data_IF_774625410309
#
_entry.id   IF_774625410309
#
_cell.length_a   1.000
_cell.length_b   1.000
_cell.length_c   1.000
_cell.angle_alpha   90.00
_cell.angle_beta   90.00
_cell.angle_gamma   90.00
#
_symmetry.space_group_name_H-M   'P 1'
#
loop_
_entity.id
_entity.type
_entity.pdbx_description
1 polymer ?
#
# COMPACT_ATOMS: atom_id res chain seq x y z
N UNK A 1 -7.46 59.69 48.32
CA UNK A 1 -9.13 59.19 48.72
C UNK A 1 -9.20 58.16 49.20
N UNK A 2 -9.74 57.80 50.45
CA UNK A 2 -9.59 56.39 50.61
C UNK A 2 -11.44 55.58 49.85
N UNK A 3 -10.99 54.14 49.55
CA UNK A 3 -12.09 53.70 48.83
C UNK A 3 -12.63 52.76 50.45
N UNK A 4 -14.11 52.77 50.98
CA UNK A 4 -14.24 52.10 52.16
C UNK A 4 -14.74 50.79 51.35
N UNK A 5 -14.19 49.84 51.91
CA UNK A 5 -14.49 48.02 52.07
C UNK A 5 -15.61 48.18 52.37
N UNK A 6 -16.80 48.10 51.59
CA UNK A 6 -17.97 47.37 52.04
C UNK A 6 -18.47 46.18 52.42
N UNK A 7 -18.62 45.48 53.37
CA UNK A 7 -18.29 44.07 53.95
C UNK A 7 -19.63 43.86 52.89
N UNK A 8 -18.96 42.97 52.44
CA UNK A 8 -20.61 42.05 51.45
C UNK A 8 -21.71 41.18 52.70
N UNK A 9 -22.88 41.78 52.31
CA UNK A 9 -23.74 41.01 53.51
C UNK A 9 -23.62 39.13 53.54
N UNK A 10 -23.24 39.42 54.38
CA UNK A 10 -23.23 37.66 54.76
C UNK A 10 -24.41 36.73 54.15
N UNK A 11 -25.51 37.63 54.42
CA UNK A 11 -27.13 37.78 53.80
C UNK A 11 -27.20 36.88 52.48
N UNK A 12 -26.58 37.58 51.73
CA UNK A 12 -26.38 38.04 50.23
C UNK A 12 -25.83 36.68 49.81
N UNK A 13 -24.70 36.17 50.25
CA UNK A 13 -24.28 34.57 50.35
C UNK A 13 -24.38 33.68 50.43
N UNK A 14 -25.70 33.54 51.45
CA UNK A 14 -26.46 32.31 51.76
C UNK A 14 -27.95 32.50 51.05
N UNK A 15 -28.13 33.32 50.96
CA UNK A 15 -29.37 33.34 49.50
C UNK A 15 -29.22 33.13 48.36
N UNK A 16 -27.95 33.34 47.72
CA UNK A 16 -27.29 33.07 46.44
C UNK A 16 -26.91 31.30 46.30
N UNK A 17 -26.21 31.08 47.59
CA UNK A 17 -26.41 29.64 47.99
C UNK A 17 -27.29 29.01 48.13
N UNK A 18 -28.28 29.34 48.48
CA UNK A 18 -29.89 28.85 49.14
C UNK A 18 -30.55 28.33 47.36
N UNK A 19 -30.35 29.60 47.04
CA UNK A 19 -30.55 29.80 45.04
C UNK A 19 -29.98 28.74 44.14
N UNK A 20 -28.90 28.72 44.37
CA UNK A 20 -28.08 27.77 43.56
C UNK A 20 -27.89 26.23 44.23
N UNK A 21 -28.24 25.51 45.36
CA UNK A 21 -29.04 24.93 45.56
C UNK A 21 -29.98 24.33 45.30
N UNK A 22 -31.00 25.06 45.71
CA UNK A 22 -32.20 25.06 45.36
C UNK A 22 -32.45 24.26 43.87
N UNK A 23 -31.85 25.70 42.92
CA UNK A 23 -31.51 24.92 41.35
C UNK A 23 -30.87 23.86 41.04
N UNK A 24 -29.97 23.00 42.09
CA UNK A 24 -29.37 22.24 41.80
C UNK A 24 -30.75 20.53 41.97
N UNK A 25 -31.35 20.91 43.28
CA UNK A 25 -32.36 19.84 43.26
C UNK A 25 -33.70 19.65 42.48
N UNK A 26 -33.92 20.92 42.02
CA UNK A 26 -34.75 20.71 41.16
C UNK A 26 -34.51 20.43 39.74
N UNK A 27 -32.68 20.38 39.38
CA UNK A 27 -32.05 20.03 38.11
C UNK A 27 -32.56 18.56 38.25
N UNK A 28 -31.77 17.95 39.61
CA UNK A 28 -31.38 16.64 39.90
C UNK A 28 -32.57 15.84 39.81
N UNK A 29 -34.08 16.09 40.31
CA UNK A 29 -35.35 15.59 40.14
C UNK A 29 -36.21 15.30 38.82
N UNK A 30 -35.63 16.45 37.94
CA UNK A 30 -35.92 16.07 36.31
C UNK A 30 -35.25 15.37 35.50
N UNK A 31 -34.25 14.10 36.03
CA UNK A 31 -33.69 12.96 35.26
C UNK A 31 -34.44 12.27 35.94
N UNK A 32 -35.01 12.12 36.43
CA UNK A 32 -35.75 10.74 37.28
C UNK A 32 -36.55 10.10 35.84
N UNK A 33 -35.89 8.74 35.34
CA UNK A 33 -36.30 8.25 34.22
C UNK A 33 -37.25 8.47 33.77
N UNK A 34 -36.86 9.36 32.19
CA UNK A 34 -37.78 8.87 31.12
C UNK A 34 -37.98 7.45 30.38
N UNK A 35 -38.91 6.74 30.73
CA UNK A 35 -39.32 5.36 30.10
C UNK A 35 -39.35 5.75 28.35
N UNK A 36 -38.42 5.67 28.02
CA UNK A 36 -38.91 5.71 26.26
C UNK A 36 -39.39 4.46 26.13
N UNK A 37 -40.17 4.33 25.56
CA UNK A 37 -41.02 2.90 25.00
C UNK A 37 -40.88 3.04 22.96
N UNK A 38 -39.84 2.09 22.97
CA UNK A 38 -39.63 1.61 21.90
C UNK A 38 -40.51 0.24 21.70
N UNK A 39 -41.85 1.03 20.04
CA UNK A 39 -42.46 0.04 19.68
C UNK A 39 -42.55 -0.72 18.31
N UNK A 40 -42.15 -1.84 18.21
CA UNK A 40 -41.76 -2.62 17.08
C UNK A 40 -42.90 -3.08 16.53
N UNK A 41 -42.81 -2.62 15.01
CA UNK A 41 -44.25 -3.26 14.43
C UNK A 41 -42.93 -4.45 13.26
N UNK A 42 -44.17 -6.02 14.06
CA UNK A 42 -43.72 -6.83 12.98
C UNK A 42 -44.42 -7.70 12.30
N UNK A 43 -45.13 -6.39 11.97
CA UNK A 43 -46.36 -6.93 10.88
C UNK A 43 -45.99 -7.29 9.24
N UNK A 44 -46.29 -8.76 8.79
CA UNK A 44 -45.65 -8.83 7.40
C UNK A 44 -45.92 -7.80 6.40
N UNK A 45 -46.87 -7.28 6.57
CA UNK A 45 -47.28 -5.89 5.25
C UNK A 45 -46.30 -4.70 5.27
N UNK A 46 -45.93 -4.52 6.37
CA UNK A 46 -44.88 -3.56 6.69
C UNK A 46 -43.97 -3.86 7.11
N UNK A 47 -43.03 -4.98 6.95
CA UNK A 47 -41.87 -5.65 6.55
C UNK A 47 -41.12 -5.83 5.01
N UNK A 48 -40.04 -5.53 4.83
CA UNK A 48 -38.61 -5.65 3.78
C UNK A 48 -38.19 -6.55 4.01
N UNK A 49 -37.71 -7.27 2.81
CA UNK A 49 -36.06 -8.16 3.15
C UNK A 49 -35.29 -6.88 3.05
N UNK A 50 -34.04 -7.72 3.98
CA UNK A 50 -33.03 -6.40 4.47
C UNK A 50 -32.11 -6.90 2.81
N UNK A 51 -31.40 -6.06 2.13
CA UNK A 51 -30.74 -6.60 0.78
C UNK A 51 -29.82 -7.06 1.52
N UNK A 52 -29.09 -8.47 0.84
CA UNK A 52 -28.59 -9.55 0.89
C UNK A 52 -27.21 -8.90 0.92
N UNK A 53 -26.52 -7.33 0.27
CA UNK A 53 -25.32 -6.35 0.02
C UNK A 53 -25.96 -5.67 0.66
N UNK A 54 -26.04 -5.46 1.75
CA UNK A 54 -26.23 -4.46 2.29
C UNK A 54 -25.23 -4.13 3.16
N UNK A 55 -24.71 -4.87 3.71
CA UNK A 55 -23.13 -4.34 4.96
C UNK A 55 -21.81 -5.05 3.74
N UNK A 56 -20.62 -4.59 3.50
CA UNK A 56 -20.04 -4.22 2.90
C UNK A 56 -18.34 -3.52 3.41
N UNK A 57 -17.38 -3.84 2.53
CA UNK A 57 -16.44 -2.82 3.26
C UNK A 57 -15.85 -2.10 1.85
N UNK A 58 -15.17 -0.94 1.93
CA UNK A 58 -14.85 -0.34 1.00
C UNK A 58 -13.30 -0.17 1.02
N UNK A 59 -12.11 -0.11 0.66
CA UNK A 59 -10.86 0.07 0.08
C UNK A 59 -10.83 1.17 -0.42
N UNK A 60 -9.61 1.73 0.06
CA UNK A 60 -8.72 2.89 -0.63
C UNK A 60 -7.19 2.61 -0.14
N UNK A 61 -6.22 2.98 -1.07
CA UNK A 61 -4.97 3.43 -0.46
C UNK A 61 -4.84 4.76 0.22
N UNK A 62 -4.95 4.09 1.49
CA UNK A 62 -4.74 5.56 2.55
C UNK A 62 -3.95 5.01 3.81
N UNK A 63 -3.42 5.73 4.13
CA UNK A 63 -2.67 5.23 5.70
C UNK A 63 -1.76 4.22 5.19
N UNK A 64 -1.47 3.97 4.17
CA UNK A 64 -0.51 2.10 3.74
C UNK A 64 -1.58 0.97 4.03
N UNK A 65 -2.62 1.52 3.66
CA UNK A 65 -3.70 0.21 3.70
C UNK A 65 -3.21 -0.81 2.74
N UNK A 66 -2.62 -0.69 2.13
CA UNK A 66 -2.40 -1.71 0.61
C UNK A 66 -0.87 -1.76 1.28
N UNK A 67 0.14 -1.09 0.42
CA UNK A 67 1.41 -1.07 0.36
C UNK A 67 1.66 -1.22 2.16
N UNK A 68 2.45 -2.21 2.70
CA UNK A 68 2.59 -1.62 4.06
C UNK A 68 1.84 -2.03 4.74
N UNK A 69 0.42 -2.46 4.39
CA UNK A 69 -1.23 -3.03 4.86
C UNK A 69 -1.13 -4.42 4.81
N UNK A 70 -2.62 -4.25 3.85
CA UNK A 70 -3.09 -5.68 3.29
C UNK A 70 -2.46 -6.20 2.40
N UNK A 71 -0.92 -6.10 1.31
CA UNK A 71 -0.55 -6.53 0.71
C UNK A 71 0.74 -7.10 1.29
N UNK A 72 1.45 -8.55 1.08
CA UNK A 72 1.95 -8.81 1.67
C UNK A 72 3.97 -8.50 1.82
N UNK A 73 3.86 -7.61 0.57
CA UNK A 73 5.06 -7.07 0.43
C UNK A 73 6.10 -6.32 1.28
N UNK A 74 7.13 -7.14 1.90
CA UNK A 74 7.78 -6.11 2.95
C UNK A 74 8.99 -4.88 2.86
N UNK A 75 8.90 -5.15 1.38
CA UNK A 75 9.93 -4.10 0.51
C UNK A 75 9.22 -2.70 0.35
N UNK A 76 9.57 -1.51 1.35
CA UNK A 76 8.73 -0.43 0.49
C UNK A 76 9.81 0.45 -0.33
N UNK A 77 9.22 0.82 -1.66
CA UNK A 77 10.19 1.31 -2.44
C UNK A 77 10.85 0.36 -3.25
N UNK A 78 10.54 -0.90 -3.53
CA UNK A 78 10.86 -1.95 -4.10
C UNK A 78 12.02 -1.65 -5.61
N UNK A 79 11.13 -1.04 -6.19
CA UNK A 79 11.63 -0.60 -7.64
C UNK A 79 12.79 0.69 -8.07
N UNK A 80 12.65 1.47 -6.74
CA UNK A 80 13.51 2.82 -6.41
C UNK A 80 13.07 3.74 -6.80
N UNK A 81 11.67 3.46 -7.50
CA UNK A 81 10.86 4.81 -8.33
C UNK A 81 10.57 5.97 -7.56
N UNK A 82 10.24 5.21 -6.38
CA UNK A 82 9.37 6.83 -5.16
C UNK A 82 9.75 8.42 -5.18
N UNK A 83 11.33 8.32 -5.96
CA UNK A 83 11.38 9.78 -6.46
C UNK A 83 11.20 10.41 -7.65
N UNK A 84 10.38 9.52 -8.49
CA UNK A 84 10.08 9.75 -9.76
C UNK A 84 11.16 9.24 -10.87
N UNK A 85 10.83 10.12 -12.13
CA UNK A 85 11.82 9.28 -13.24
C UNK A 85 13.15 10.06 -13.16
N UNK A 86 13.49 11.21 -12.41
CA UNK A 86 14.74 12.09 -12.47
C UNK A 86 15.94 11.22 -11.79
N UNK A 87 17.12 11.15 -11.82
CA UNK A 87 18.31 10.53 -11.18
C UNK A 87 19.21 11.77 -10.97
N UNK A 88 19.52 11.68 -9.82
CA UNK A 88 19.27 10.22 -8.74
C UNK A 88 17.35 10.51 -8.13
N UNK A 89 17.35 9.20 -8.05
CA UNK A 89 15.48 9.17 -7.26
C UNK A 89 16.17 9.56 -6.09
N UNK A 90 14.65 9.50 -5.56
CA UNK A 90 14.85 9.08 -4.13
C UNK A 90 14.75 7.59 -3.52
N UNK A 91 15.97 6.99 -2.97
CA UNK A 91 15.73 6.00 -2.74
C UNK A 91 15.29 4.95 -1.01
N UNK A 92 14.67 6.16 -0.43
CA UNK A 92 13.81 6.50 1.26
C UNK A 92 12.72 5.33 1.18
N UNK A 93 13.02 4.11 1.78
CA UNK A 93 13.24 4.43 3.11
C UNK A 93 14.58 3.35 3.24
N UNK A 94 15.21 3.50 2.63
CA UNK A 94 16.73 2.96 1.90
C UNK A 94 18.05 3.82 2.37
N UNK A 95 18.54 2.41 3.43
CA UNK A 95 19.79 3.20 4.11
C UNK A 95 20.77 2.69 3.76
N UNK A 96 22.16 3.24 3.86
CA UNK A 96 23.29 3.17 4.00
C UNK A 96 24.27 2.29 4.74
N UNK A 97 25.00 0.77 5.17
CA UNK A 97 25.86 0.38 5.92
C UNK A 97 27.17 0.59 5.47
N UNK A 98 27.66 1.29 6.17
CA UNK A 98 29.13 2.03 5.78
C UNK A 98 28.87 3.63 5.48
N UNK A 99 30.23 3.76 4.78
CA UNK A 99 30.62 5.50 4.77
C UNK A 99 30.88 5.49 3.61
N UNK A 100 31.43 7.07 3.40
CA UNK A 100 31.69 7.17 1.89
C UNK A 100 33.32 6.95 2.19
N UNK A 101 34.17 6.71 2.80
CA UNK A 101 35.69 5.77 2.11
C UNK A 101 35.25 3.85 2.38
N UNK A 102 33.83 3.71 2.27
CA UNK A 102 33.74 2.42 1.94
C UNK A 102 32.95 1.90 0.86
N UNK A 103 31.97 2.77 0.65
CA UNK A 103 30.85 2.95 -0.26
C UNK A 103 30.12 4.11 -0.99
N UNK A 104 29.69 4.08 -2.27
CA UNK A 104 29.14 5.26 -3.02
C UNK A 104 27.55 4.56 -3.75
N UNK A 105 26.48 4.84 -3.30
CA UNK A 105 25.45 4.63 -3.38
C UNK A 105 24.52 5.89 -4.13
N UNK A 106 23.91 5.35 -5.17
CA UNK A 106 23.11 6.04 -6.19
C UNK A 106 22.50 5.63 -7.02
N UNK A 107 21.65 6.24 -7.84
CA UNK A 107 20.57 5.51 -8.43
C UNK A 107 21.07 6.48 -10.17
N UNK A 108 20.43 5.11 -11.03
CA UNK A 108 20.90 5.79 -12.57
C UNK A 108 19.50 5.05 -13.57
N UNK A 109 19.35 5.36 -14.56
CA UNK A 109 18.18 4.94 -15.65
C UNK A 109 19.15 3.46 -16.05
N UNK A 110 19.86 2.17 -15.70
CA UNK A 110 20.22 1.35 -16.01
C UNK A 110 19.45 0.23 -16.18
N UNK A 111 17.89 0.13 -15.58
CA UNK A 111 16.99 -0.91 -15.58
C UNK A 111 16.80 -1.38 -16.71
N UNK A 112 16.44 -2.85 -16.73
CA UNK A 112 16.16 -3.78 -17.89
C UNK A 112 14.73 -3.58 -18.04
N UNK A 113 13.28 -2.61 -17.17
CA UNK A 113 11.66 -2.41 -17.28
C UNK A 113 11.90 -0.84 -17.80
N UNK A 114 11.43 -0.63 -18.91
CA UNK A 114 11.42 0.55 -19.59
C UNK A 114 10.62 1.25 -18.89
N UNK A 115 9.34 0.73 -18.16
CA UNK A 115 8.28 1.21 -17.22
C UNK A 115 9.15 1.70 -15.77
N UNK A 116 9.91 1.05 -15.32
CA UNK A 116 10.55 0.95 -14.24
C UNK A 116 11.91 1.37 -14.67
N UNK A 117 12.60 2.89 -14.68
CA UNK A 117 13.63 3.05 -15.67
C UNK A 117 14.93 2.78 -14.78
N UNK A 118 14.63 2.91 -13.48
CA UNK A 118 15.36 3.74 -12.04
C UNK A 118 16.25 2.08 -11.56
N UNK A 119 17.34 2.11 -11.29
CA UNK A 119 17.91 1.27 -11.24
C UNK A 119 18.83 1.85 -9.74
N UNK A 120 19.38 1.05 -8.60
CA UNK A 120 20.34 1.07 -7.64
C UNK A 120 21.35 1.02 -8.03
N UNK A 121 22.57 1.68 -8.18
CA UNK A 121 23.94 1.76 -8.53
C UNK A 121 24.61 1.68 -7.00
N UNK A 122 25.12 0.43 -6.48
CA UNK A 122 26.44 0.55 -5.36
C UNK A 122 27.65 0.27 -5.74
N UNK A 123 28.82 0.89 -5.29
CA UNK A 123 29.82 0.63 -5.59
C UNK A 123 30.58 0.95 -4.49
N UNK A 124 30.97 -0.65 -4.34
CA UNK A 124 31.94 -0.60 -2.74
C UNK A 124 33.41 -0.59 -3.08
N UNK A 125 33.92 0.24 -2.29
CA UNK A 125 35.18 0.91 -2.30
C UNK A 125 36.95 -0.26 -1.55
N UNK A 126 35.79 -0.99 -0.50
CA UNK A 126 36.73 -1.40 0.30
C UNK A 126 36.93 -3.08 -0.09
N UNK A 127 37.74 -3.95 0.10
CA UNK A 127 37.98 -5.44 -0.11
C UNK A 127 37.78 -5.96 1.46
N UNK A 128 38.13 -7.11 0.46
CA UNK A 128 38.11 -8.39 1.81
C UNK A 128 39.33 -8.53 2.68
N UNK A 129 40.16 -8.15 1.90
CA UNK A 129 41.78 -8.40 2.90
C UNK A 129 42.52 -6.86 1.95
N UNK A 130 43.63 -6.22 2.60
CA UNK A 130 44.80 -5.54 2.08
C UNK A 130 44.22 -4.22 2.67
N UNK A 131 44.86 -2.96 2.76
CA UNK A 131 44.95 -1.73 2.52
C UNK A 131 43.44 -0.62 3.16
N UNK A 132 42.87 -0.85 2.52
CA UNK A 132 40.88 -0.57 2.57
C UNK A 132 39.96 -1.77 2.96
N UNK A 133 40.10 -2.44 4.39
CA UNK A 133 39.22 -3.36 4.42
C UNK A 133 38.33 -3.41 4.61
N UNK A 134 36.97 -3.78 4.00
CA UNK A 134 35.60 -4.06 4.62
C UNK A 134 35.38 -3.91 5.92
N UNK A 135 34.66 -3.58 7.00
CA UNK A 135 34.05 -3.85 8.40
C UNK A 135 33.91 -4.99 8.04
N UNK A 136 33.52 -5.92 9.64
CA UNK A 136 33.49 -7.98 9.52
C UNK A 136 32.09 -7.69 9.13
N UNK A 137 30.78 -7.03 9.01
CA UNK A 137 29.48 -7.25 8.46
C UNK A 137 29.43 -7.08 7.14
N UNK A 138 30.78 -6.32 6.37
CA UNK A 138 30.28 -6.10 5.07
C UNK A 138 29.90 -4.02 4.99
N UNK A 139 29.68 -3.80 4.14
CA UNK A 139 28.84 -2.59 3.06
C UNK A 139 27.98 -3.12 2.37
N UNK A 140 27.16 -1.98 2.63
CA UNK A 140 25.91 -2.20 1.40
C UNK A 140 25.14 -1.54 1.67
N UNK A 141 23.49 -1.89 1.60
CA UNK A 141 21.92 -1.01 2.07
C UNK A 141 21.21 -1.91 2.84
N UNK A 142 20.27 -1.15 3.27
CA UNK A 142 19.42 -2.04 4.21
C UNK A 142 17.78 -1.29 3.44
N UNK A 143 17.08 -1.86 3.90
CA UNK A 143 15.13 -1.49 4.14
C UNK A 143 14.96 -1.72 5.24
N UNK A 144 14.08 -1.14 5.92
CA UNK A 144 13.33 -1.09 7.33
C UNK A 144 11.87 -1.57 6.74
N UNK A 145 11.98 -2.00 5.68
CA UNK A 145 9.99 -1.58 5.21
C UNK A 145 9.03 -0.73 5.69
N UNK A 146 7.94 -1.16 6.09
CA UNK A 146 6.95 0.17 6.43
C UNK A 146 7.25 -0.29 8.19
N UNK A 147 8.24 0.48 8.36
CA UNK A 147 8.42 0.88 9.80
C UNK A 147 8.89 -0.41 10.65
N UNK A 148 9.29 -1.41 10.12
CA UNK A 148 9.94 -2.75 10.39
C UNK A 148 9.41 -3.89 9.87
N UNK A 149 9.91 -4.54 10.15
CA UNK A 149 9.39 -6.08 9.61
C UNK A 149 9.12 -7.13 10.50
N UNK A 150 7.81 -7.48 10.78
CA UNK A 150 7.66 -8.98 11.60
C UNK A 150 8.33 -9.98 10.99
N UNK A 151 9.41 -10.47 11.07
CA UNK A 151 9.63 -11.93 10.96
C UNK A 151 9.40 -12.91 12.31
N UNK A 152 9.21 -13.73 11.63
CA UNK A 152 8.35 -14.93 12.16
C UNK A 152 9.28 -16.22 13.00
N UNK A 153 9.68 -16.92 13.75
CA UNK A 153 10.05 -17.96 13.74
C UNK A 153 9.83 -19.52 12.87
N UNK A 154 10.93 -19.63 12.34
CA UNK A 154 10.83 -21.15 11.24
C UNK A 154 9.69 -20.54 9.76
N UNK A 155 9.67 -19.75 9.21
CA UNK A 155 8.68 -18.98 8.72
C UNK A 155 9.65 -18.89 7.44
N UNK A 156 8.89 -18.57 6.41
CA UNK A 156 9.97 -19.13 4.67
C UNK A 156 9.47 -17.78 3.78
N UNK A 157 10.31 -16.30 3.48
CA UNK A 157 9.91 -15.75 3.22
C UNK A 157 11.18 -16.19 1.57
N UNK A 158 10.36 -15.10 0.53
CA UNK A 158 10.58 -15.32 -0.34
C UNK A 158 11.42 -14.03 -1.01
N UNK A 159 12.56 -14.43 -1.35
CA UNK A 159 13.31 -13.07 -2.05
C UNK A 159 12.99 -13.22 -3.56
N UNK A 160 13.24 -11.94 -4.38
CA UNK A 160 13.29 -12.05 -5.37
C UNK A 160 13.93 -10.71 -6.11
N UNK A 161 15.26 -10.63 -6.63
CA UNK A 161 15.42 -9.47 -7.31
C UNK A 161 16.23 -9.34 -8.10
N UNK A 162 16.23 -8.58 -9.33
CA UNK A 162 17.40 -8.23 -10.48
C UNK A 162 18.61 -8.06 -9.72
N UNK A 163 20.01 -8.21 -10.40
CA UNK A 163 21.10 -7.96 -10.31
C UNK A 163 21.83 -7.67 -12.10
N UNK A 164 22.72 -6.85 -11.72
CA UNK A 164 23.72 -6.55 -12.63
C UNK A 164 25.12 -6.40 -11.91
N UNK A 165 26.26 -6.73 -12.57
CA UNK A 165 27.38 -6.58 -11.91
C UNK A 165 28.50 -6.43 -12.72
N UNK A 166 29.24 -5.44 -12.58
CA UNK A 166 30.73 -5.03 -13.25
C UNK A 166 32.14 -6.47 -12.77
N UNK A 167 31.90 -7.14 -12.11
CA UNK A 167 33.07 -7.77 -11.40
C UNK A 167 32.22 -9.06 -10.52
N UNK A 168 33.15 -9.52 -10.40
CA UNK A 168 33.07 -11.16 -9.38
C UNK A 168 32.50 -10.91 -8.38
N UNK A 169 31.26 -10.75 -7.39
CA UNK A 169 30.57 -10.76 -5.88
C UNK A 169 30.30 -11.61 -5.06
N UNK A 170 30.61 -11.01 -4.18
CA UNK A 170 30.24 -12.01 -3.20
C UNK A 170 28.76 -11.32 -1.79
N UNK A 171 27.78 -11.50 -2.32
CA UNK A 171 26.36 -10.63 -1.61
C UNK A 171 25.97 -11.82 -0.95
N UNK A 172 25.79 -11.05 0.42
CA UNK A 172 24.92 -11.66 1.29
C UNK A 172 23.36 -10.64 1.61
N UNK A 173 22.19 -11.57 0.99
CA UNK A 173 21.10 -11.24 1.37
C UNK A 173 20.55 -11.53 2.81
N UNK A 174 19.89 -10.73 3.64
CA UNK A 174 19.89 -11.41 5.39
C UNK A 174 18.55 -10.34 5.88
N UNK A 175 17.92 -11.22 6.54
CA UNK A 175 16.86 -10.53 7.37
C UNK A 175 17.47 -10.43 8.80
N UNK A 176 17.71 -9.22 9.22
CA UNK A 176 18.46 -8.68 10.61
C UNK A 176 16.92 -7.74 11.62
N UNK A 177 17.69 -7.73 13.15
CA UNK A 177 17.17 -6.77 13.59
C UNK A 177 17.22 -5.48 13.36
N UNK A 178 16.25 -4.46 13.89
CA UNK A 178 16.43 -3.28 13.62
C UNK A 178 17.55 -2.33 13.48
N UNK A 179 18.79 -2.65 14.55
CA UNK A 179 20.14 -2.47 14.71
C UNK A 179 21.41 -2.95 13.43
N UNK A 180 20.75 -4.38 13.35
CA UNK A 180 21.58 -5.01 12.35
C UNK A 180 22.65 -5.89 13.28
N UNK A 181 22.10 -6.24 14.52
CA UNK A 181 23.08 -7.01 15.29
C UNK A 181 22.35 -8.45 15.43
N UNK A 182 21.54 -8.90 15.61
CA UNK A 182 20.66 -9.92 15.14
C UNK A 182 20.46 -10.17 14.15
N UNK A 183 21.44 -11.63 13.69
CA UNK A 183 20.93 -12.29 12.30
C UNK A 183 19.71 -13.13 12.29
N UNK A 184 18.66 -13.26 11.67
CA UNK A 184 17.44 -13.78 11.38
C UNK A 184 17.82 -15.03 10.49
N UNK A 185 17.93 -14.36 9.68
CA UNK A 185 18.33 -15.25 7.81
C UNK A 185 19.23 -14.74 7.24
N UNK A 186 20.09 -15.56 6.39
CA UNK A 186 21.01 -15.34 5.62
C UNK A 186 21.39 -16.00 4.21
N UNK A 187 20.95 -15.47 3.01
CA UNK A 187 21.84 -16.60 1.93
C UNK A 187 22.71 -15.51 1.45
N UNK A 188 23.78 -16.20 0.73
CA UNK A 188 24.75 -15.74 0.11
C UNK A 188 24.69 -16.42 -1.43
N UNK A 189 24.91 -15.01 -2.31
CA UNK A 189 25.41 -15.23 -3.76
C UNK A 189 26.54 -15.04 -4.32
N UNK A 190 27.03 -15.81 -4.15
CA UNK A 190 28.54 -16.17 -4.89
C UNK A 190 28.59 -16.11 -6.72
N UNK A 191 28.91 -15.18 -7.41
CA UNK A 191 29.15 -15.35 -8.61
C UNK A 191 30.13 -14.86 -9.37
N UNK A 192 30.60 -15.17 -10.56
CA UNK A 192 31.84 -14.50 -11.10
C UNK A 192 31.63 -13.71 -11.98
N UNK A 193 32.25 -12.54 -12.70
CA UNK A 193 31.80 -11.49 -13.75
C UNK A 193 30.91 -11.86 -14.41
N UNK A 194 31.29 -12.97 -15.51
CA UNK A 194 29.88 -13.72 -16.28
C UNK A 194 28.73 -13.75 -16.26
N UNK A 195 28.24 -14.56 -14.79
CA UNK A 195 27.34 -14.61 -14.30
C UNK A 195 26.42 -13.58 -14.34
N UNK A 196 26.89 -12.08 -13.75
CA UNK A 196 25.50 -10.93 -13.63
C UNK A 196 26.16 -9.89 -14.54
N UNK A 197 26.33 -10.24 -15.56
CA UNK A 197 27.30 -9.20 -16.94
C UNK A 197 26.35 -8.48 -17.14
N UNK A 198 24.47 -8.96 -17.07
CA UNK A 198 23.02 -9.03 -18.10
C UNK A 198 22.86 -8.90 -16.80
N UNK A 199 21.32 -8.12 -16.74
CA UNK A 199 20.18 -8.22 -15.78
C UNK A 199 19.89 -9.00 -15.60
N UNK A 200 20.07 -10.14 -14.70
CA UNK A 200 19.63 -11.59 -14.47
C UNK A 200 18.65 -11.44 -13.13
N UNK A 201 17.14 -12.43 -13.14
CA UNK A 201 16.48 -12.44 -11.87
C UNK A 201 17.43 -13.45 -11.08
N UNK A 202 17.20 -13.20 -9.92
CA UNK A 202 17.50 -14.22 -8.91
C UNK A 202 16.59 -14.62 -7.68
N UNK A 203 15.86 -15.80 -7.48
CA UNK A 203 14.68 -15.68 -6.40
C UNK A 203 15.41 -17.14 -5.51
N UNK A 204 15.38 -17.00 -4.08
CA UNK A 204 15.78 -17.63 -3.04
C UNK A 204 14.67 -17.50 -1.83
N UNK A 205 14.56 -18.65 -1.09
CA UNK A 205 13.52 -18.57 0.28
C UNK A 205 14.90 -18.13 1.22
N UNK A 206 14.83 -17.01 2.03
CA UNK A 206 15.12 -17.12 3.43
C UNK A 206 14.26 -17.81 4.72
N UNK A 207 14.70 -18.59 5.44
CA UNK A 207 14.16 -19.54 6.76
C UNK A 207 14.51 -18.67 8.20
N UNK A 208 13.65 -17.93 8.41
CA UNK A 208 14.09 -17.52 9.63
C UNK A 208 14.65 -18.16 10.76
N UNK A 209 15.86 -18.14 11.47
CA UNK A 209 16.28 -18.76 12.74
C UNK A 209 15.33 -18.76 14.33
N UNK A 210 14.55 -16.90 14.14
CA UNK A 210 13.88 -16.63 15.40
C UNK A 210 13.00 -15.62 14.94
N UNK A 211 12.35 -15.29 15.80
CA UNK A 211 10.81 -14.21 15.97
C UNK A 211 11.48 -12.95 16.09
N UNK A 212 11.76 -11.90 15.52
CA UNK A 212 11.83 -10.55 15.34
C UNK A 212 10.76 -9.53 15.39
N UNK A 213 10.37 -8.95 15.86
CA UNK A 213 8.98 -8.36 15.20
C UNK A 213 8.97 -6.58 15.01
N UNK A 214 10.36 -6.56 14.69
CA UNK A 214 11.23 -5.51 14.24
C UNK A 214 12.65 -5.61 13.64
N UNK A 215 12.22 -5.97 12.64
CA UNK A 215 13.73 -6.20 11.86
C UNK A 215 13.54 -5.25 10.02
N UNK A 216 14.43 -5.50 9.68
CA UNK A 216 15.03 -5.07 8.26
C UNK A 216 15.69 -6.04 7.51
N UNK A 217 15.65 -5.85 5.95
CA UNK A 217 16.27 -6.93 4.91
C UNK A 217 17.42 -5.75 4.65
N UNK A 218 18.97 -6.55 4.88
CA UNK A 218 19.80 -6.26 4.50
C UNK A 218 20.68 -6.63 3.36
N UNK A 219 20.97 -6.08 2.16
CA UNK A 219 22.06 -6.53 1.18
C UNK A 219 23.67 -5.62 1.09
N UNK A 220 24.64 -7.03 1.83
CA UNK A 220 26.15 -6.49 2.11
C UNK A 220 26.82 -7.48 1.37
N UNK A 221 28.10 -7.16 1.32
CA UNK A 221 29.19 -7.18 0.62
C UNK A 221 30.03 -6.83 0.86
N UNK A 222 31.26 -7.56 1.10
CA UNK A 222 32.42 -7.74 1.03
C UNK A 222 34.03 -7.18 -0.01
N UNK A 223 33.59 -7.45 -1.23
CA UNK A 223 34.10 -7.74 -2.50
C UNK A 223 33.55 -6.55 -3.11
N UNK A 224 34.75 -5.67 -3.48
CA UNK A 224 35.34 -4.35 -4.33
C UNK A 224 34.16 -4.70 -5.45
N UNK A 225 33.88 -3.27 -6.13
CA UNK A 225 32.92 -3.53 -7.34
C UNK A 225 31.81 -2.78 -7.60
N UNK A 226 31.07 -2.75 -8.53
CA UNK A 226 29.69 -1.97 -8.78
C UNK A 226 28.78 -3.19 -8.92
N UNK A 227 27.71 -3.01 -8.16
CA UNK A 227 26.26 -4.16 -8.38
C UNK A 227 25.32 -3.29 -8.41
N UNK A 228 24.37 -3.41 -9.62
CA UNK A 228 23.07 -2.98 -9.59
C UNK A 228 22.31 -3.86 -9.03
N UNK A 229 21.45 -2.82 -8.65
CA UNK A 229 19.31 -3.78 -7.77
C UNK A 229 18.36 -3.11 -8.16
N UNK A 230 17.38 -3.87 -8.87
CA UNK A 230 16.20 -3.38 -9.12
C UNK A 230 15.24 -4.52 -9.34
N UNK A 231 14.13 -4.02 -8.66
CA UNK A 231 12.85 -5.02 -8.66
C UNK A 231 13.02 -5.70 -6.87
N UNK A 232 13.27 -5.34 -5.60
CA UNK A 232 14.28 -6.02 -4.66
C UNK A 232 12.70 -6.63 -4.20
N UNK A 233 12.25 -7.92 -3.82
CA UNK A 233 11.08 -8.10 -2.87
C UNK A 233 11.33 -9.00 -2.00
N UNK A 234 10.97 -9.09 -1.01
CA UNK A 234 10.30 -9.80 -0.09
C UNK A 234 8.89 -10.21 0.44
N UNK A 235 8.22 -11.08 0.56
CA UNK A 235 7.26 -11.86 0.57
C UNK A 235 7.68 -12.73 1.53
N UNK A 236 7.13 -13.13 2.73
CA UNK A 236 6.29 -14.10 3.24
C UNK A 236 5.89 -15.54 2.23
N UNK A 237 5.86 -16.38 2.50
CA UNK A 237 5.74 -17.87 1.33
C UNK A 237 4.25 -17.92 2.30
N UNK A 238 3.99 -18.03 3.27
CA UNK A 238 2.71 -18.42 3.59
C UNK A 238 1.60 -16.58 3.60
N UNK A 239 0.79 -16.47 2.41
CA UNK A 239 -0.40 -15.50 2.13
C UNK A 239 -1.76 -16.21 2.12
N UNK A 240 -2.35 -15.09 2.73
CA UNK A 240 -4.13 -15.67 2.46
C UNK A 240 -4.34 -15.76 1.17
N UNK A 241 -4.98 -17.37 1.19
CA UNK A 241 -5.26 -18.26 0.15
C UNK A 241 -3.94 -18.51 -0.78
N UNK A 242 -2.86 -18.01 -0.56
CA UNK A 242 -1.28 -17.65 -1.10
C UNK A 242 -1.75 -16.64 -2.52
N UNK A 243 -2.18 -15.88 -2.55
CA UNK A 243 -2.67 -14.69 -3.18
C UNK A 243 -2.04 -13.43 -2.76
N UNK A 244 -0.93 -13.49 -1.89
CA UNK A 244 -0.06 -12.48 -2.01
C UNK A 244 -0.48 -11.17 -0.75
N UNK A 245 -1.98 -10.97 -0.01
CA UNK A 245 -2.22 -10.41 1.04
C UNK A 245 -1.84 -10.98 2.15
N UNK A 246 -1.17 -10.57 3.35
CA UNK A 246 -1.42 -10.24 4.81
C UNK A 246 -2.48 -11.28 5.79
N UNK A 247 -1.91 -12.81 5.65
CA UNK A 247 -2.83 -13.55 6.33
C UNK A 247 -3.58 -13.14 7.48
N UNK A 248 -3.15 -11.94 8.35
CA UNK A 248 -3.57 -11.66 9.85
C UNK A 248 -4.76 -10.73 9.13
N UNK A 249 -4.46 -9.40 8.39
CA UNK A 249 -5.36 -8.25 7.99
C UNK A 249 -6.48 -8.77 7.28
N UNK A 250 -6.64 -9.87 6.23
CA UNK A 250 -7.23 -10.45 5.28
C UNK A 250 -8.07 -11.48 6.10
N UNK A 251 -7.59 -11.98 7.12
CA UNK A 251 -8.46 -13.04 7.71
C UNK A 251 -9.34 -11.87 8.76
N UNK A 252 -8.79 -10.61 9.20
CA UNK A 252 -10.02 -10.47 9.75
C UNK A 252 -11.13 -9.50 8.98
N UNK A 253 -10.36 -9.35 7.42
CA UNK A 253 -11.54 -8.86 6.52
C UNK A 253 -12.82 -10.08 6.20
N UNK A 254 -11.85 -10.89 6.35
CA UNK A 254 -13.00 -12.47 6.23
C UNK A 254 -14.07 -12.29 7.39
N UNK A 255 -13.63 -12.13 8.56
CA UNK A 255 -14.26 -12.37 9.78
C UNK A 255 -15.24 -11.14 10.08
N UNK A 256 -15.59 -10.28 8.73
CA UNK A 256 -16.72 -9.16 9.46
C UNK A 256 -17.57 -9.68 8.03
N UNK A 257 -17.46 -10.56 7.45
CA UNK A 257 -18.41 -11.72 6.26
C UNK A 257 -18.73 -10.22 5.48
N UNK A 258 -18.06 -9.80 4.24
CA UNK A 258 -18.44 -8.38 4.12
C UNK A 258 -19.16 -9.31 2.93
N UNK A 259 -20.29 -8.22 2.29
CA UNK A 259 -20.64 -8.85 0.87
C UNK A 259 -20.92 -7.90 -0.43
N UNK A 260 -20.11 -7.15 -0.13
CA UNK A 260 -19.17 -6.18 -1.04
C UNK A 260 -18.16 -6.00 -0.89
N UNK A 261 -17.26 -5.45 -1.61
CA UNK A 261 -16.11 -4.99 -1.92
C UNK A 261 -15.72 -3.93 -2.35
N UNK A 262 -15.94 -2.55 -2.15
CA UNK A 262 -15.57 -1.29 -3.23
C UNK A 262 -14.10 -1.02 -3.09
N UNK A 263 -13.81 -0.72 -4.29
CA UNK A 263 -12.18 -0.59 -4.60
C UNK A 263 -11.96 0.02 -5.91
N UNK A 264 -10.78 0.37 -6.04
CA UNK A 264 -9.99 1.17 -5.01
C UNK A 264 -10.13 2.19 -4.45
N UNK A 265 -11.30 2.43 -4.36
CA UNK A 265 -12.14 3.87 -4.50
C UNK A 265 -11.71 4.96 -3.73
N UNK A 266 -12.40 5.76 -3.61
CA UNK A 266 -12.21 7.21 -2.95
C UNK A 266 -11.45 8.25 -3.85
N UNK A 267 -10.35 8.89 -3.41
CA UNK A 267 -9.78 9.98 -3.73
C UNK A 267 -8.37 9.31 -4.20
N UNK A 268 -8.13 8.50 -4.39
CA UNK A 268 -7.30 7.20 -4.94
C UNK A 268 -7.21 6.93 -5.84
N UNK A 269 -8.46 6.74 -6.52
CA UNK A 269 -8.74 6.71 -7.92
C UNK A 269 -8.59 7.86 -8.74
N UNK A 270 -9.41 8.82 -7.99
CA UNK A 270 -9.02 10.48 -8.71
C UNK A 270 -7.64 11.09 -8.35
N UNK A 271 -6.76 10.86 -7.64
CA UNK A 271 -5.80 11.75 -7.86
C UNK A 271 -6.30 13.11 -7.17
N UNK A 272 -4.88 13.83 -6.79
CA UNK A 272 -4.94 15.48 -6.82
C UNK A 272 -5.02 16.46 -7.93
N UNK A 273 -4.37 15.45 -9.18
CA UNK A 273 -4.00 15.43 -10.08
C UNK A 273 -4.48 14.03 -11.17
N UNK A 274 -4.98 14.38 -12.66
CA UNK A 274 -5.47 13.47 -13.19
C UNK A 274 -3.66 12.38 -13.87
N UNK A 275 -2.79 13.00 -13.51
CA UNK A 275 -1.37 12.10 -13.85
C UNK A 275 -1.10 11.56 -12.75
N UNK A 276 -1.74 12.05 -11.51
CA UNK A 276 -1.48 10.72 -10.52
C UNK A 276 -2.73 9.54 -9.90
N UNK A 277 -3.70 10.04 -10.74
CA UNK A 277 -4.98 8.77 -11.12
C UNK A 277 -4.49 7.79 -11.01
N UNK A 278 -5.22 6.50 -10.08
CA UNK A 278 -5.06 5.38 -10.36
C UNK A 278 -5.31 4.96 -11.42
N UNK A 279 -4.45 4.06 -12.21
CA UNK A 279 -5.26 3.39 -13.74
C UNK A 279 -4.79 2.11 -13.80
N UNK A 280 -6.10 1.54 -14.11
CA UNK A 280 -6.32 0.04 -13.83
C UNK A 280 -5.25 -0.92 -14.61
N UNK A 281 -5.33 -0.50 -16.20
CA UNK A 281 -4.37 -0.93 -17.03
C UNK A 281 -2.69 -1.17 -16.58
N UNK A 282 -2.56 -0.25 -15.66
CA UNK A 282 -1.00 0.05 -15.36
C UNK A 282 -1.04 -1.19 -14.07
N UNK A 283 -1.84 -1.77 -13.94
CA UNK A 283 -1.61 -2.14 -12.22
C UNK A 283 -1.79 -3.83 -12.67
N UNK A 284 -1.78 -4.22 -13.51
CA UNK A 284 -2.20 -6.05 -14.30
C UNK A 284 -1.08 -6.38 -15.16
N UNK A 285 -0.76 -7.90 -15.09
CA UNK A 285 0.77 -8.18 -15.74
C UNK A 285 1.81 -8.84 -15.00
N UNK A 286 2.93 -8.67 -15.02
CA UNK A 286 3.97 -9.11 -14.35
C UNK A 286 4.22 -7.63 -13.37
N UNK A 287 4.77 -7.58 -12.11
CA UNK A 287 4.40 -6.50 -10.83
C UNK A 287 5.67 -6.01 -11.37
N UNK A 288 6.98 -6.38 -11.68
CA UNK A 288 7.92 -5.67 -11.87
C UNK A 288 8.07 -4.93 -13.28
N UNK A 289 7.33 -4.95 -14.22
CA UNK A 289 6.91 -3.99 -15.18
C UNK A 289 5.73 -2.81 -15.09
N UNK A 290 5.01 -3.41 -13.95
CA UNK A 290 3.91 -2.10 -13.38
C UNK A 290 4.66 -0.88 -13.00
N UNK A 291 4.46 0.17 -13.27
CA UNK A 291 5.00 1.68 -13.06
C UNK A 291 4.86 2.29 -11.32
N UNK A 292 3.44 1.98 -10.85
CA UNK A 292 3.70 2.37 -9.89
C UNK A 292 3.33 4.11 -9.88
N UNK A 293 2.57 4.86 -8.96
CA UNK A 293 2.28 6.01 -9.08
C UNK A 293 2.49 7.34 -7.68
N UNK A 294 2.62 8.04 -7.80
CA UNK A 294 2.83 8.80 -6.64
C UNK A 294 1.18 9.24 -5.94
N UNK A 295 0.70 8.62 -5.16
CA UNK A 295 -0.46 9.05 -4.59
C UNK A 295 -0.66 10.29 -3.67
N UNK A 296 -0.48 11.04 -4.45
CA UNK A 296 -0.36 12.70 -4.42
C UNK A 296 -1.64 13.04 -2.95
N UNK A 297 -2.67 12.40 -2.89
CA UNK A 297 -3.98 12.51 -2.03
C UNK A 297 -3.45 12.37 -0.53
N UNK A 298 -2.54 10.84 -0.25
CA UNK A 298 -2.40 10.74 0.71
C UNK A 298 -0.53 10.57 1.33
N UNK A 299 0.03 11.29 0.38
CA UNK A 299 1.86 11.68 0.46
C UNK A 299 2.42 10.55 -0.20
N UNK A 300 2.28 9.42 -0.69
CA UNK A 300 3.30 8.36 -0.32
C UNK A 300 3.54 7.15 -1.64
N UNK A 301 4.44 7.16 -2.35
CA UNK A 301 4.52 6.33 -3.45
C UNK A 301 3.68 4.69 -3.72
N UNK A 302 3.07 4.31 -4.70
CA UNK A 302 2.71 3.57 -4.67
C UNK A 302 3.57 2.77 -5.81
N UNK A 303 3.49 1.47 -5.63
CA UNK A 303 4.56 0.28 -6.52
C UNK A 303 3.03 -0.15 -7.53
N UNK A 304 1.86 0.00 -7.00
CA UNK A 304 0.79 -1.37 -7.80
C UNK A 304 0.94 -1.99 -7.61
N UNK A 305 1.47 -2.85 -6.77
CA UNK A 305 1.49 -4.17 -6.49
C UNK A 305 -0.14 -5.22 -6.32
N UNK A 306 -0.48 -4.18 -5.03
CA UNK A 306 -2.07 -4.63 -5.10
C UNK A 306 -2.74 -3.91 -6.00
N UNK A 307 -3.00 -3.98 -7.20
CA UNK A 307 -3.85 -3.88 -8.09
C UNK A 307 -4.79 -4.16 -8.32
N UNK A 308 -5.68 -4.18 -9.36
CA UNK A 308 -6.86 -4.37 -9.96
C UNK A 308 -7.00 -5.96 -9.89
N UNK A 309 -6.44 -6.93 -10.99
CA UNK A 309 -6.44 -8.24 -10.51
C UNK A 309 -6.56 -8.26 -8.60
N UNK A 310 -5.82 -8.30 -8.42
CA UNK A 310 -5.38 -8.51 -6.85
C UNK A 310 -6.85 -7.67 -5.99
N UNK A 311 -7.43 -7.01 -6.53
CA UNK A 311 -8.69 -6.67 -5.35
C UNK A 311 -10.22 -7.46 -6.21
N UNK A 312 -9.69 -7.78 -7.03
CA UNK A 312 -10.96 -8.72 -7.81
C UNK A 312 -10.69 -10.30 -7.23
N UNK A 313 -9.48 -10.46 -7.22
CA UNK A 313 -9.49 -11.71 -6.43
C UNK A 313 -9.48 -12.10 -4.92
N UNK A 314 -9.19 -10.62 -4.09
CA UNK A 314 -9.95 -10.48 -2.84
C UNK A 314 -11.35 -10.33 -2.61
N UNK A 315 -12.00 -10.12 -4.02
CA UNK A 315 -13.34 -9.83 -3.82
C UNK A 315 -14.14 -11.90 -3.83
N UNK A 316 -13.49 -11.91 -4.43
CA UNK A 316 -13.58 -13.71 -4.58
C UNK A 316 -13.66 -14.21 -3.45
N UNK A 317 -11.89 -14.07 -2.68
CA UNK A 317 -11.21 -14.82 -1.81
C UNK A 317 -12.36 -14.19 -0.56
N UNK A 318 -12.74 -13.39 -0.31
CA UNK A 318 -13.71 -12.69 0.57
C UNK A 318 -15.52 -13.51 0.63
N UNK A 319 -15.44 -13.73 -0.50
CA UNK A 319 -17.12 -14.12 -0.63
C UNK A 319 -17.72 -12.89 -0.78
N UNK A 320 -17.16 -11.37 -1.40
CA UNK A 320 -17.91 -11.12 -1.77
C UNK A 320 -17.82 -10.23 -2.77
N UNK A 321 -19.19 -9.27 -2.94
CA UNK A 321 -19.22 -9.18 -4.66
C UNK A 321 -18.22 -7.70 -4.58
N UNK A 322 -17.10 -7.68 -6.25
CA UNK A 322 -16.91 -6.37 -6.42
C UNK A 322 -17.72 -5.05 -6.43
N UNK A 323 -17.40 -4.30 -6.11
CA UNK A 323 -18.10 -2.64 -6.64
C UNK A 323 -16.58 -2.05 -7.16
N UNK A 324 -16.20 -2.02 -8.39
CA UNK A 324 -15.26 -0.95 -9.26
C UNK A 324 -15.70 0.39 -9.27
N UNK A 325 -13.94 1.32 -8.81
CA UNK A 325 -14.32 2.20 -8.78
C UNK A 325 -13.75 2.95 -9.98
N UNK A 326 -14.33 3.75 -11.14
CA UNK A 326 -12.72 4.23 -12.13
C UNK A 326 -13.31 5.71 -12.00
N UNK A 327 -11.86 6.10 -12.67
CA UNK A 327 -11.76 7.26 -12.98
C UNK A 327 -12.65 7.78 -13.94
N UNK A 328 -13.76 8.58 -13.58
CA UNK A 328 -14.55 9.32 -14.68
C UNK A 328 -14.33 10.45 -15.40
N UNK A 329 -12.77 10.60 -15.81
CA UNK A 329 -11.96 11.28 -16.42
C UNK A 329 -11.93 13.32 -15.25
N UNK A 330 -11.97 12.58 -14.13
CA UNK A 330 -11.90 13.66 -12.74
C UNK A 330 -10.50 13.32 -11.99
N UNK A 331 -10.03 14.29 -11.68
CA UNK A 331 -9.33 14.47 -10.31
C UNK A 331 -10.28 15.18 -9.43
N UNK A 332 -9.34 15.87 -8.23
CA UNK A 332 -9.94 16.65 -7.22
C UNK A 332 -9.78 17.82 -7.62
N UNK A 333 -8.69 18.43 -8.33
CA UNK A 333 -8.42 19.73 -8.81
C UNK A 333 -8.55 19.70 -10.60
N UNK A 334 -8.88 18.99 -11.30
CA UNK A 334 -9.13 18.78 -12.63
C UNK A 334 -10.10 18.21 -13.12
N UNK A 335 -10.52 18.22 -14.41
CA UNK A 335 -11.80 17.37 -15.33
C UNK A 335 -11.39 17.46 -16.64
N UNK A 336 -11.27 16.82 -17.36
CA UNK A 336 -11.80 16.71 -18.78
C UNK A 336 -12.72 17.12 -19.43
N UNK A 337 -12.55 18.09 -20.66
CA UNK A 337 -13.96 18.06 -21.17
C UNK A 337 -14.66 17.04 -21.60
N UNK A 338 -16.20 17.07 -21.73
CA UNK A 338 -17.02 16.38 -22.26
C UNK A 338 -16.85 15.35 -23.49
N UNK A 339 -16.36 16.55 -24.27
CA UNK A 339 -15.95 16.33 -25.75
C UNK A 339 -14.85 15.22 -25.60
N UNK A 340 -13.57 14.72 -24.66
CA UNK A 340 -12.38 13.95 -24.56
C UNK A 340 -12.67 12.61 -23.81
N UNK A 341 -14.19 12.57 -23.09
CA UNK A 341 -14.24 11.35 -22.64
C UNK A 341 -14.18 10.43 -22.55
N UNK A 342 -14.20 10.04 -23.97
CA UNK A 342 -14.17 8.87 -24.78
C UNK A 342 -13.05 7.98 -24.56
N UNK A 343 -12.04 8.51 -24.08
CA UNK A 343 -10.44 7.95 -23.99
C UNK A 343 -10.76 7.25 -22.64
N UNK A 344 -11.71 7.66 -21.61
CA UNK A 344 -11.71 7.01 -20.26
C UNK A 344 -12.83 5.90 -20.25
N UNK A 345 -14.10 6.16 -21.31
CA UNK A 345 -14.79 5.40 -21.33
C UNK A 345 -14.74 3.97 -22.13
N UNK A 346 -13.00 4.18 -23.25
CA UNK A 346 -12.81 2.94 -23.64
C UNK A 346 -11.97 2.46 -22.76
N UNK A 347 -10.95 2.90 -21.42
CA UNK A 347 -10.27 2.40 -20.60
C UNK A 347 -11.10 1.40 -19.84
N UNK A 348 -12.38 1.83 -19.27
CA UNK A 348 -13.46 1.15 -18.34
C UNK A 348 -13.80 0.25 -19.14
N UNK A 349 -13.97 0.16 -20.43
CA UNK A 349 -14.74 -0.96 -21.31
C UNK A 349 -13.88 -1.97 -21.15
N UNK A 350 -12.67 -1.48 -21.45
CA UNK A 350 -11.23 -2.39 -21.37
C UNK A 350 -10.97 -3.34 -20.47
N UNK A 351 -11.28 -2.18 -19.00
CA UNK A 351 -11.56 -3.08 -17.59
C UNK A 351 -12.40 -3.98 -17.50
N UNK A 352 -13.62 -3.72 -18.11
CA UNK A 352 -14.64 -4.75 -18.03
C UNK A 352 -13.94 -5.73 -18.44
N UNK A 353 -14.19 -5.92 -20.14
CA UNK A 353 -13.10 -6.84 -20.84
C UNK A 353 -12.21 -7.79 -19.88
N UNK A 354 -11.05 -7.16 -19.57
CA UNK A 354 -10.05 -7.79 -18.68
C UNK A 354 -10.88 -8.44 -17.15
N UNK A 355 -12.34 -7.77 -16.46
CA UNK A 355 -12.70 -8.59 -15.43
C UNK A 355 -13.64 -9.86 -15.92
N UNK A 356 -14.22 -9.72 -16.89
CA UNK A 356 -15.46 -10.80 -17.70
C UNK A 356 -15.36 -11.51 -18.82
N UNK A 357 -14.55 -10.60 -19.61
CA UNK A 357 -14.56 -11.30 -21.08
C UNK A 357 -13.66 -12.62 -21.40
N UNK A 358 -14.08 -13.06 -22.65
CA UNK A 358 -13.53 -14.41 -22.78
C UNK A 358 -11.71 -14.66 -22.39
N UNK A 359 -11.56 -15.78 -22.15
CA UNK A 359 -10.01 -15.67 -22.27
C UNK A 359 -9.26 -15.11 -23.46
N UNK A 360 -10.10 -15.92 -24.68
CA UNK A 360 -9.65 -15.27 -26.59
C UNK A 360 -9.55 -13.51 -26.29
N UNK A 361 -10.41 -12.97 -26.04
CA UNK A 361 -9.88 -11.53 -25.92
C UNK A 361 -8.86 -11.13 -25.40
N UNK A 362 -8.83 -9.42 -25.99
CA UNK A 362 -7.68 -8.94 -25.76
C UNK A 362 -7.23 -8.89 -24.64
N UNK A 363 -8.32 -7.96 -23.54
CA UNK A 363 -8.24 -8.02 -21.82
C UNK A 363 -8.52 -9.54 -21.15
N UNK A 364 -9.02 -10.29 -21.65
CA UNK A 364 -9.64 -11.27 -21.18
C UNK A 364 -8.26 -12.36 -21.32
N UNK A 365 -7.47 -12.34 -22.32
CA UNK A 365 -6.09 -13.39 -22.39
C UNK A 365 -4.85 -12.70 -21.16
N UNK A 366 -4.95 -11.07 -20.79
CA UNK A 366 -4.47 -10.99 -20.22
C UNK A 366 -4.78 -11.82 -18.48
N UNK A 367 -5.92 -11.25 -18.41
CA UNK A 367 -6.47 -12.01 -17.10
C UNK A 367 -6.20 -13.59 -16.74
N UNK A 368 -6.91 -14.34 -18.03
CA UNK A 368 -5.89 -15.49 -18.27
C UNK A 368 -4.71 -15.85 -17.72
N UNK A 369 -3.69 -15.51 -18.47
CA UNK A 369 -2.56 -15.13 -18.15
C UNK A 369 -1.61 -15.07 -17.12
N UNK A 370 -2.58 -13.94 -16.14
CA UNK A 370 -2.87 -14.22 -15.21
C UNK A 370 -3.14 -15.69 -14.30
N UNK A 371 -3.33 -16.59 -14.38
CA UNK A 371 -3.78 -17.71 -13.99
C UNK A 371 -5.45 -17.63 -13.55
N UNK A 372 -6.16 -16.78 -13.67
CA UNK A 372 -8.04 -16.54 -13.74
C UNK A 372 -8.55 -16.76 -15.01
N UNK A 373 -8.44 -17.58 -15.65
CA UNK A 373 -8.73 -18.11 -16.99
C UNK A 373 -10.86 -17.64 -16.74
N UNK A 374 -11.62 -17.81 -15.85
CA UNK A 374 -12.83 -17.42 -15.84
C UNK A 374 -12.93 -15.96 -15.54
N UNK A 375 -14.18 -15.67 -16.18
CA UNK A 375 -14.49 -14.03 -15.60
C UNK A 375 -14.60 -13.94 -14.31
N UNK A 376 -14.33 -12.79 -14.11
CA UNK A 376 -14.97 -12.38 -12.28
C UNK A 376 -16.25 -11.78 -12.38
N UNK A 377 -17.18 -11.81 -11.17
CA UNK A 377 -18.34 -11.55 -10.92
C UNK A 377 -18.66 -10.19 -10.32
N UNK A 378 -17.95 -9.18 -11.82
CA UNK A 378 -18.06 -8.07 -11.50
C UNK A 378 -19.18 -7.13 -12.01
N UNK A 379 -20.52 -7.03 -11.06
CA UNK A 379 -21.48 -6.88 -11.81
C UNK A 379 -22.18 -5.25 -11.47
N UNK A 380 -21.27 -4.57 -10.64
CA UNK A 380 -21.27 -3.14 -9.85
C UNK A 380 -20.08 -2.33 -10.16
N UNK A 381 -20.54 -1.26 -10.81
CA UNK A 381 -19.15 -0.03 -11.11
C UNK A 381 -19.72 1.33 -10.50
N UNK A 382 -18.71 1.94 -9.80
CA UNK A 382 -19.17 3.41 -9.31
C UNK A 382 -18.57 4.11 -10.36
N UNK A 383 -18.79 5.08 -11.36
CA UNK A 383 -18.37 6.17 -11.45
C UNK A 383 -18.02 7.41 -10.35
N UNK A 384 -16.41 7.45 -10.74
CA UNK A 384 -16.45 8.89 -10.29
C UNK A 384 -16.19 8.65 -8.81
N UNK A 385 -15.51 9.45 -7.93
CA UNK A 385 -15.41 10.15 -6.28
C UNK A 385 -16.06 11.43 -5.62
N UNK A 386 -16.79 11.71 -5.49
CA UNK A 386 -17.57 12.74 -4.89
C UNK A 386 -17.06 14.25 -5.73
N UNK A 387 -17.44 14.27 -7.06
CA UNK A 387 -16.89 15.32 -8.46
C UNK A 387 -18.75 16.21 -8.30
N UNK A 388 -19.25 15.78 -7.58
CA UNK A 388 -20.84 16.58 -7.47
C UNK A 388 -20.65 17.81 -8.08
N UNK A 389 -19.78 18.48 -7.63
CA UNK A 389 -19.80 20.04 -8.02
C UNK A 389 -18.89 20.83 -9.03
N UNK A 390 -18.60 19.94 -9.75
CA UNK A 390 -17.34 19.45 -10.82
C UNK A 390 -18.58 20.50 -12.60
N UNK A 391 -17.62 21.10 -13.16
CA UNK A 391 -18.71 21.77 -13.79
C UNK A 391 -19.08 20.89 -15.49
N UNK A 392 -18.12 20.13 -15.56
CA UNK A 392 -18.74 18.69 -16.13
C UNK A 392 -19.05 17.96 -15.81
N UNK A 393 -19.47 17.76 -14.65
CA UNK A 393 -19.50 16.11 -13.91
C UNK A 393 -21.27 16.31 -14.61
N UNK A 394 -22.29 16.90 -14.27
CA UNK A 394 -23.73 16.38 -15.59
C UNK A 394 -23.48 15.81 -16.81
N UNK A 395 -22.53 16.46 -17.93
CA UNK A 395 -21.96 15.99 -18.91
C UNK A 395 -21.24 14.98 -18.84
N UNK A 396 -20.44 14.18 -17.96
CA UNK A 396 -19.92 13.31 -18.62
C UNK A 396 -20.44 12.09 -18.04
N UNK A 397 -21.32 12.30 -16.67
CA UNK A 397 -22.12 11.26 -16.26
C UNK A 397 -23.48 10.71 -17.61
N UNK A 398 -23.96 11.53 -18.24
CA UNK A 398 -24.56 11.44 -19.34
C UNK A 398 -24.03 10.57 -20.85
N UNK A 399 -22.81 10.20 -20.64
CA UNK A 399 -22.06 9.80 -21.96
C UNK A 399 -21.60 8.08 -21.22
N UNK A 400 -21.41 7.94 -20.16
CA UNK A 400 -21.11 7.13 -19.13
C UNK A 400 -22.52 6.03 -19.24
#
# INVERSE_FOLDING_TARGET
MAVPRRSLDGRLFWVLGLVCAMYQIFFVRSAAGQTAQLSVNASPQNTQMIPENMFGIFFEEINHAGAGGLWAELVNNRGFEAGGPNTPSNIDPWLIIGDESNIIVATDRSSCFATNPIALRMEVLCESSGNDVCPPGGVGIYNPGFWGMNIEEAKVYKVSMYIMSSDSMDLTVSLTSSDGLQNLAAYTITADKEDFKEWTKVEFDLQSSERNPNSRLQLTTRTSGIVWFDQVSLMPSETYMRHGYRKDLASMLANLKPKILKFPGGNYVMGNYLSNAFRWSETVGPWEERPGHFNDVWGYWTDDGLGFFEFLQLAEDLGACPVWVVNDGASRNEQVPSATIAAFVKDVVDGIEFARGDPGTSWGSVRAAMGHPEPFQLNYISMGNQECSMHYYKGLYLIW
#
